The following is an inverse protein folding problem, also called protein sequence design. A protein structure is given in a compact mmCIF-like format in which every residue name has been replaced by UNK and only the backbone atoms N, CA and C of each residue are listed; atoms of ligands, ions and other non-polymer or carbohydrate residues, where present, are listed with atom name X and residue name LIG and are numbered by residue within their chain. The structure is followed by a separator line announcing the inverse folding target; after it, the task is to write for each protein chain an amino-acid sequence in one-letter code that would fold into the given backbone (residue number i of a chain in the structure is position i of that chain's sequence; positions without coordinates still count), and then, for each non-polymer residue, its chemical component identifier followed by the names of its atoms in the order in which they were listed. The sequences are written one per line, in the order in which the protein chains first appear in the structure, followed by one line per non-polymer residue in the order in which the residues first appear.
data_IF_876522029714
#
_entry.id   IF_876522029714
#
_cell.length_a   1.000
_cell.length_b   1.000
_cell.length_c   1.000
_cell.angle_alpha   90.00
_cell.angle_beta   90.00
_cell.angle_gamma   90.00
#
_symmetry.space_group_name_H-M   'P 1'
#
loop_
_entity.id
_entity.type
_entity.pdbx_description
1 polymer ?
#
# COMPACT_ATOMS: atom_id res chain seq x y z
N UNK A 1 -20.03 7.24 1.77
CA UNK A 1 -19.30 7.44 0.22
C UNK A 1 -19.64 6.30 -0.51
N UNK A 2 -19.79 6.10 -2.11
CA UNK A 2 -19.97 4.96 -2.74
C UNK A 2 -18.83 4.55 -3.99
N UNK A 3 -18.70 3.64 -4.62
CA UNK A 3 -18.13 3.48 -5.55
C UNK A 3 -18.40 1.93 -6.60
N UNK A 4 -18.42 2.49 -7.50
CA UNK A 4 -18.78 1.76 -8.64
C UNK A 4 -17.79 1.05 -9.25
N UNK A 5 -17.50 -0.31 -9.28
CA UNK A 5 -16.37 -0.70 -10.16
C UNK A 5 -16.55 -0.81 -11.49
N UNK A 6 -15.77 -0.69 -11.93
CA UNK A 6 -15.31 -1.60 -13.67
C UNK A 6 -15.95 -2.79 -13.93
N UNK A 7 -16.76 -2.44 -15.40
CA UNK A 7 -17.01 -3.89 -15.34
C UNK A 7 -16.41 -5.39 -15.70
N UNK A 8 -16.33 -6.48 -14.85
CA UNK A 8 -15.23 -7.33 -14.76
C UNK A 8 -14.11 -6.83 -13.74
N UNK A 9 -13.82 -5.98 -13.43
CA UNK A 9 -13.22 -5.89 -11.83
C UNK A 9 -13.30 -6.75 -10.61
N UNK A 10 -12.48 -7.42 -10.51
CA UNK A 10 -12.90 -8.20 -9.05
C UNK A 10 -11.57 -7.67 -8.05
N UNK A 11 -11.32 -6.85 -8.19
CA UNK A 11 -10.45 -6.05 -6.67
C UNK A 11 -11.37 -4.81 -6.60
N UNK A 12 -11.63 -4.42 -5.17
CA UNK A 12 -11.52 -3.30 -5.20
C UNK A 12 -11.06 -2.39 -4.06
N UNK A 13 -10.44 -1.16 -3.72
CA UNK A 13 -9.54 -0.71 -3.24
C UNK A 13 -9.92 0.34 -2.27
N UNK A 14 -9.83 1.15 -1.41
CA UNK A 14 -9.90 1.96 -0.63
C UNK A 14 -8.64 2.59 -0.34
N UNK A 15 -8.68 4.15 -0.36
CA UNK A 15 -7.73 4.99 0.36
C UNK A 15 -7.94 5.92 1.04
N UNK A 16 -7.43 6.54 1.71
CA UNK A 16 -7.31 8.19 2.47
C UNK A 16 -5.91 8.74 2.02
N UNK A 17 -6.12 10.39 2.18
CA UNK A 17 -5.63 10.89 1.67
C UNK A 17 -5.67 12.74 2.72
N UNK A 18 -4.46 12.44 3.63
CA UNK A 18 -4.66 13.80 4.45
C UNK A 18 -4.37 14.51 3.97
N UNK A 19 -4.13 16.22 3.34
CA UNK A 19 -3.59 17.25 2.94
C UNK A 19 -2.12 17.24 3.28
N UNK A 20 -1.54 17.14 1.82
CA UNK A 20 -0.12 17.14 2.00
C UNK A 20 0.60 16.18 2.66
N UNK A 21 -0.47 14.61 2.68
CA UNK A 21 0.56 13.49 3.21
C UNK A 21 0.57 12.30 1.95
N UNK A 22 0.90 11.44 2.11
CA UNK A 22 1.01 10.18 1.50
C UNK A 22 -0.53 9.92 1.08
N UNK A 23 -0.68 8.86 0.09
CA UNK A 23 -2.26 8.29 -0.14
C UNK A 23 -1.99 6.95 1.06
N UNK A 24 -2.89 7.14 1.70
CA UNK A 24 -3.34 5.58 2.82
C UNK A 24 -4.28 4.56 2.65
N UNK A 25 -3.43 3.48 2.35
CA UNK A 25 -4.75 2.24 1.94
C UNK A 25 -5.38 1.58 3.63
N UNK A 26 -6.99 1.73 3.03
CA UNK A 26 -7.50 1.41 4.16
C UNK A 26 -7.71 -0.20 4.31
N UNK A 27 -8.97 -0.59 3.21
CA UNK A 27 -9.57 -1.61 2.93
C UNK A 27 -9.21 -2.08 1.33
N UNK A 28 -9.44 -3.51 1.04
CA UNK A 28 -9.53 -4.16 -0.01
C UNK A 28 -10.47 -5.00 0.13
N UNK A 29 -11.43 -5.29 -0.97
CA UNK A 29 -11.96 -6.82 -1.38
C UNK A 29 -11.58 -7.27 -2.81
N UNK A 30 -12.04 -8.18 -2.33
CA UNK A 30 -12.03 -9.08 -4.11
C UNK A 30 -13.54 -9.77 -3.90
N UNK A 31 -14.30 -9.65 -4.94
CA UNK A 31 -15.74 -9.59 -4.79
C UNK A 31 -15.99 -8.60 -4.26
N UNK A 32 -16.59 -9.65 -3.33
CA UNK A 32 -17.47 -9.50 -2.20
C UNK A 32 -16.80 -9.78 -0.41
N UNK A 33 -15.68 -9.98 -0.61
CA UNK A 33 -14.41 -11.23 0.14
C UNK A 33 -13.59 -9.74 0.73
N UNK A 34 -13.92 -9.39 1.89
CA UNK A 34 -12.77 -8.76 2.51
C UNK A 34 -11.42 -9.37 2.22
N UNK A 35 -10.04 -8.61 1.74
CA UNK A 35 -8.93 -9.36 1.29
C UNK A 35 -7.79 -8.75 2.29
N UNK A 36 -7.48 -7.23 2.29
CA UNK A 36 -6.61 -7.15 3.65
C UNK A 36 -7.51 -5.59 4.30
N UNK A 37 -7.42 -5.35 5.05
CA UNK A 37 -8.04 -4.26 6.36
C UNK A 37 -6.87 -4.05 7.28
N UNK A 38 -6.56 -2.44 7.75
CA UNK A 38 -6.23 -1.56 8.46
C UNK A 38 -6.96 -1.68 9.79
N UNK A 39 -6.38 -1.49 11.13
CA UNK A 39 -7.11 -2.12 12.31
C UNK A 39 -7.67 -0.81 12.24
N UNK A 40 -7.68 0.58 12.02
CA UNK A 40 -8.20 1.85 12.06
C UNK A 40 -9.39 1.57 11.10
N UNK A 41 -9.93 0.64 10.41
CA UNK A 41 -10.76 0.44 9.29
C UNK A 41 -11.56 -0.39 9.53
N UNK A 42 -11.13 -1.31 11.27
CA UNK A 42 -11.91 -2.44 11.55
C UNK A 42 -13.16 -1.99 13.26
N UNK A 43 -12.87 -0.49 13.05
CA UNK A 43 -13.62 -0.15 14.60
C UNK A 43 -14.04 0.89 13.94
N UNK A 44 -13.82 2.12 13.28
CA UNK A 44 -14.80 3.27 12.67
C UNK A 44 -15.40 3.23 11.29
N UNK A 45 -14.94 2.36 10.66
CA UNK A 45 -15.21 2.19 9.11
C UNK A 45 -16.19 1.04 9.01
N UNK A 46 -17.36 1.28 8.29
CA UNK A 46 -18.20 0.11 7.69
C UNK A 46 -18.17 0.22 6.62
N UNK A 47 -17.46 -0.91 5.49
CA UNK A 47 -17.20 -1.18 4.65
C UNK A 47 -17.85 -2.67 3.84
N UNK A 48 -18.80 -2.20 2.79
CA UNK A 48 -19.07 -3.32 2.06
C UNK A 48 -19.17 -3.07 0.33
N UNK A 49 -18.73 -4.09 -0.45
CA UNK A 49 -18.45 -4.27 -1.35
C UNK A 49 -19.86 -5.26 -2.03
N UNK A 50 -20.79 -5.36 -2.36
CA UNK A 50 -21.77 -6.41 -3.10
C UNK A 50 -21.38 -7.23 -4.24
N UNK A 51 -21.52 -8.37 -4.80
CA UNK A 51 -21.68 -8.48 -5.99
C UNK A 51 -22.65 -7.60 -6.81
N UNK A 52 -21.99 -6.91 -8.13
CA UNK A 52 -22.93 -6.70 -8.77
C UNK A 52 -23.62 -4.89 -8.29
N UNK A 53 -23.01 -4.73 -7.04
CA UNK A 53 -23.57 -3.55 -6.91
C UNK A 53 -22.62 -2.22 -6.38
N UNK A 54 -22.34 -1.36 -6.34
CA UNK A 54 -21.83 -0.66 -5.62
C UNK A 54 -21.34 -0.79 -4.29
N UNK A 55 -19.88 -0.31 -4.32
CA UNK A 55 -19.20 -0.76 -3.35
C UNK A 55 -19.37 0.73 -2.06
N UNK A 56 -19.42 0.74 -1.03
CA UNK A 56 -19.45 1.61 0.01
C UNK A 56 -18.68 1.93 1.23
N UNK A 57 -18.31 2.80 1.48
CA UNK A 57 -16.99 2.96 2.97
C UNK A 57 -18.17 4.04 3.48
N UNK A 58 -18.55 3.98 4.96
CA UNK A 58 -19.23 4.87 5.58
C UNK A 58 -18.32 4.98 7.22
N UNK A 59 -18.39 5.80 7.42
CA UNK A 59 -17.73 6.15 8.71
C UNK A 59 -18.93 6.34 9.61
N UNK A 60 -18.63 5.33 11.29
CA UNK A 60 -19.88 5.41 11.77
C UNK A 60 -19.83 6.59 12.80
N UNK A 61 -19.03 6.89 13.12
CA UNK A 61 -18.33 8.50 13.80
C UNK A 61 -17.55 9.45 13.50
N UNK A 62 -17.54 10.08 12.70
CA UNK A 62 -17.24 11.34 11.77
C UNK A 62 -16.62 11.84 13.31
N UNK A 63 -15.28 12.19 13.17
CA UNK A 63 -14.48 13.47 14.00
C UNK A 63 -13.95 14.02 13.04
N UNK A 64 -13.17 15.44 13.48
CA UNK A 64 -12.41 16.36 12.88
C UNK A 64 -11.65 15.60 12.15
N UNK A 65 -10.47 14.44 12.63
CA UNK A 65 -9.76 13.67 12.46
C UNK A 65 -9.79 12.79 10.58
N UNK A 66 -11.23 12.71 10.46
CA UNK A 66 -11.55 11.95 9.42
C UNK A 66 -11.32 12.76 8.29
N UNK A 67 -11.35 14.47 8.33
CA UNK A 67 -11.34 15.22 7.35
C UNK A 67 -10.56 14.72 6.12
N UNK A 68 -10.64 14.24 5.15
CA UNK A 68 -9.41 13.59 4.13
C UNK A 68 -10.27 13.72 2.87
N UNK A 69 -9.15 13.32 1.62
CA UNK A 69 -9.99 12.91 0.51
C UNK A 69 -9.92 11.65 0.60
N UNK A 70 -10.67 10.80 0.39
CA UNK A 70 -10.81 9.48 0.05
C UNK A 70 -11.59 8.96 -1.14
N UNK A 71 -10.29 8.32 -2.00
CA UNK A 71 -10.26 7.50 -3.08
C UNK A 71 -10.91 5.98 -3.04
N UNK A 72 -11.27 5.69 -4.26
CA UNK A 72 -11.54 4.12 -4.40
C UNK A 72 -10.71 3.88 -5.58
N UNK A 73 -9.97 2.81 -6.17
CA UNK A 73 -9.97 2.05 -7.50
C UNK A 73 -10.25 0.38 -7.51
N UNK A 74 -10.75 0.10 -8.55
CA UNK A 74 -10.67 -0.54 -9.20
C UNK A 74 -9.84 -1.57 -10.20
N UNK A 75 -9.65 -2.97 -9.87
CA UNK A 75 -9.20 -3.73 -11.17
C UNK A 75 -9.31 -5.20 -11.67
N UNK A 76 -8.94 -5.43 -12.31
CA UNK A 76 -8.80 -7.04 -12.92
C UNK A 76 -8.43 -8.44 -12.18
N UNK A 77 -6.97 -7.59 -11.56
CA UNK A 77 -6.30 -8.32 -10.81
C UNK A 77 -4.99 -7.55 -10.03
N UNK A 78 -5.11 -8.11 -9.14
CA UNK A 78 -3.49 -7.22 -8.21
C UNK A 78 -2.19 -7.05 -9.11
N UNK A 79 -1.75 -6.49 -9.15
CA UNK A 79 -0.32 -6.35 -9.70
C UNK A 79 0.75 -6.97 -9.04
N UNK A 80 1.69 -7.81 -9.76
CA UNK A 80 2.62 -8.64 -9.18
C UNK A 80 3.25 -7.71 -8.20
N UNK A 81 3.75 -7.56 -7.42
CA UNK A 81 4.81 -6.92 -6.63
C UNK A 81 5.95 -6.96 -7.44
N UNK A 82 6.48 -6.26 -7.98
CA UNK A 82 7.67 -6.30 -8.12
C UNK A 82 9.15 -6.39 -6.97
N UNK A 83 9.02 -7.89 -6.48
CA UNK A 83 10.87 -7.81 -5.72
C UNK A 83 11.71 -6.79 -6.44
N UNK A 84 11.92 -6.02 -5.98
CA UNK A 84 13.15 -4.94 -6.88
C UNK A 84 14.28 -5.78 -6.07
N UNK A 85 15.20 -7.08 -6.69
CA UNK A 85 16.53 -7.17 -5.80
C UNK A 85 17.09 -5.96 -5.26
N UNK A 86 17.33 -5.94 -4.06
CA UNK A 86 18.28 -4.96 -3.70
C UNK A 86 19.51 -5.15 -4.47
N UNK A 87 19.83 -4.50 -5.52
CA UNK A 87 21.27 -3.93 -5.75
C UNK A 87 22.30 -3.68 -4.52
N UNK A 88 22.83 -4.50 -4.05
CA UNK A 88 23.78 -4.91 -3.11
C UNK A 88 25.33 -4.08 -3.97
N UNK A 89 25.38 -2.86 -4.37
CA UNK A 89 26.58 -2.35 -4.85
C UNK A 89 28.02 -3.36 -4.22
N UNK A 90 28.46 -4.40 -4.84
CA UNK A 90 29.79 -5.00 -4.19
C UNK A 90 30.70 -3.64 -3.72
N UNK A 91 30.88 -4.13 -2.51
CA UNK A 91 31.99 -3.41 -1.92
C UNK A 91 33.27 -3.89 -2.84
N UNK A 92 33.80 -3.12 -3.66
CA UNK A 92 35.30 -3.17 -3.91
C UNK A 92 36.02 -3.02 -3.39
N UNK A 93 36.57 -3.70 -2.59
CA UNK A 93 37.74 -3.82 -1.51
C UNK A 93 38.88 -3.15 -1.94
N UNK A 94 39.76 -2.17 -1.52
CA UNK A 94 41.02 -1.63 -2.18
C UNK A 94 42.24 -2.64 -1.56
N UNK A 95 42.57 -2.96 -2.99
CA UNK A 95 44.20 -3.79 -2.98
C UNK A 95 45.06 -3.37 -1.68
N UNK A 96 45.44 -4.03 -1.31
CA UNK A 96 46.85 -4.15 -0.26
C UNK A 96 48.35 -4.00 -1.02
N UNK A 97 48.27 -2.43 -1.31
CA UNK A 97 50.22 -2.03 -1.90
C UNK A 97 50.97 -3.03 -0.77
N UNK A 98 51.48 -4.12 -0.82
CA UNK A 98 52.67 -4.08 0.28
C UNK A 98 54.34 -3.44 -0.33
N UNK A 99 54.07 -2.22 0.50
CA UNK A 99 55.54 -1.21 0.34
C UNK A 99 56.31 -1.90 1.40
N UNK A 100 57.70 -2.47 0.35
CA UNK A 100 58.91 -2.79 1.68
C UNK A 100 59.57 -1.51 2.53
N UNK A 101 60.85 -2.22 3.25
CA UNK A 101 61.41 -1.56 4.35
C UNK A 101 61.37 -1.13 5.66
N UNK A 102 62.13 -1.39 6.55
CA UNK A 102 63.81 -1.74 6.50
C UNK A 102 64.02 -2.25 8.04
N UNK A 103 65.40 -2.74 8.15
CA UNK A 103 66.15 -2.79 9.16
C UNK A 103 66.61 -4.11 10.40
N UNK A 104 67.89 -4.84 9.44
CA UNK A 104 68.99 -4.59 10.32
C UNK A 104 69.67 -5.12 11.59
N UNK A 105 69.57 -6.31 11.46
CA UNK A 105 71.42 -6.54 12.32
C UNK A 105 72.13 -7.49 12.23
#
# INVERSE_FOLDING_TARGET
MGCSPENGHTFVYWYQQKQNKELKFLISFQRQEVRERIDLVKERFLAECPLNSPCSLEIQSSEAGDSALYLCASSLSTALKCAFPSAHKPSMEPAQEAGAALGQK
#
